data_IF_414087435759
#
_entry.id   IF_414087435759
#
_cell.length_a   1.000
_cell.length_b   1.000
_cell.length_c   1.000
_cell.angle_alpha   90.00
_cell.angle_beta   90.00
_cell.angle_gamma   90.00
#
_symmetry.space_group_name_H-M   'P 1'
#
loop_
_entity.id
_entity.type
_entity.pdbx_description
1 polymer ?
#
# COMPACT_ATOMS: atom_id res chain seq x y z
N UNK A 1 43.99 -25.69 2.08
CA UNK A 1 42.56 -25.27 1.93
C UNK A 1 41.73 -24.27 3.17
N UNK A 2 41.84 -23.11 3.37
CA UNK A 2 41.22 -22.58 4.73
C UNK A 2 39.64 -23.09 4.92
N UNK A 3 38.93 -23.44 5.47
CA UNK A 3 37.14 -23.50 5.00
C UNK A 3 37.09 -21.99 5.68
N UNK A 4 35.75 -21.38 4.95
CA UNK A 4 35.56 -20.33 5.52
C UNK A 4 35.13 -20.11 6.67
N UNK A 5 35.83 -19.65 7.53
CA UNK A 5 34.82 -19.43 9.01
C UNK A 5 34.07 -18.39 9.16
N UNK A 6 32.48 -19.07 9.36
CA UNK A 6 31.56 -18.21 9.26
C UNK A 6 30.39 -19.23 8.57
N UNK A 7 29.32 -18.42 9.14
CA UNK A 7 27.61 -19.36 8.33
C UNK A 7 27.34 -18.68 7.13
N UNK A 8 27.36 -19.77 5.98
CA UNK A 8 26.97 -19.32 5.04
C UNK A 8 25.79 -18.17 4.87
N UNK A 9 25.42 -16.98 4.02
CA UNK A 9 24.47 -16.16 4.31
C UNK A 9 23.12 -16.38 4.00
N UNK A 10 22.79 -17.14 3.34
CA UNK A 10 21.32 -18.14 3.29
C UNK A 10 21.08 -18.44 4.68
N UNK A 11 21.91 -19.34 5.64
CA UNK A 11 21.62 -20.00 6.97
C UNK A 11 21.55 -18.93 7.89
N UNK A 12 22.67 -18.14 8.23
CA UNK A 12 22.84 -16.87 8.53
C UNK A 12 21.42 -15.97 8.80
N UNK A 13 21.31 -16.03 7.17
CA UNK A 13 19.79 -14.93 7.51
C UNK A 13 17.98 -15.82 8.03
N UNK A 14 18.64 -17.17 7.82
CA UNK A 14 17.03 -18.05 8.52
C UNK A 14 17.74 -17.82 9.97
N UNK A 15 18.35 -18.36 10.42
CA UNK A 15 18.82 -18.10 11.63
C UNK A 15 18.74 -17.10 12.59
N UNK A 16 19.07 -16.08 12.07
CA UNK A 16 19.26 -14.71 13.04
C UNK A 16 19.24 -13.56 12.31
N UNK A 17 18.05 -13.56 11.46
CA UNK A 17 17.21 -12.37 10.45
C UNK A 17 17.50 -10.81 10.70
N UNK A 18 17.26 -10.76 12.37
CA UNK A 18 18.09 -9.31 13.14
C UNK A 18 18.97 -8.66 12.55
N UNK A 19 20.39 -9.63 13.30
CA UNK A 19 21.50 -9.44 13.12
C UNK A 19 22.40 -9.08 11.99
N UNK A 20 21.88 -10.64 10.87
CA UNK A 20 21.80 -10.55 9.41
C UNK A 20 21.35 -8.94 8.92
N UNK A 21 20.55 -8.48 9.00
CA UNK A 21 19.96 -7.36 8.46
C UNK A 21 20.84 -6.21 8.74
N UNK A 22 21.43 -5.75 10.22
CA UNK A 22 22.38 -4.76 10.45
C UNK A 22 23.36 -5.04 9.66
N UNK A 23 23.87 -6.15 9.95
CA UNK A 23 25.37 -6.49 9.65
C UNK A 23 25.33 -6.20 7.57
N UNK A 24 24.49 -6.30 7.31
CA UNK A 24 23.93 -5.46 5.47
C UNK A 24 24.15 -3.89 5.84
N UNK A 25 23.19 -3.50 6.59
CA UNK A 25 23.33 -1.76 6.88
C UNK A 25 24.59 -1.71 7.21
N UNK A 26 25.14 -1.94 8.17
CA UNK A 26 26.58 -1.39 8.48
C UNK A 26 27.64 -1.59 8.39
N UNK A 27 27.67 -1.79 7.33
CA UNK A 27 29.37 -2.15 6.36
C UNK A 27 30.60 -1.35 6.46
N UNK A 28 30.95 -1.49 7.40
CA UNK A 28 32.34 -0.47 7.59
C UNK A 28 33.03 -0.27 6.60
N UNK A 29 33.12 1.22 6.65
CA UNK A 29 33.96 1.19 5.06
C UNK A 29 35.41 1.20 5.26
N UNK A 30 36.00 0.38 6.12
CA UNK A 30 37.49 -0.01 6.74
C UNK A 30 37.74 -1.45 5.53
N UNK A 31 36.41 -1.96 5.60
CA UNK A 31 36.98 -3.52 4.73
C UNK A 31 36.86 -3.27 3.28
N UNK A 32 37.35 -1.92 2.73
CA UNK A 32 37.71 -2.32 1.40
C UNK A 32 36.59 -2.32 0.83
N UNK A 33 35.69 -2.36 0.98
CA UNK A 33 34.25 -3.13 -0.02
C UNK A 33 33.08 -2.49 0.35
N UNK A 34 32.67 -2.04 -0.79
CA UNK A 34 30.88 -1.80 -1.67
C UNK A 34 30.16 -1.22 -0.04
N UNK A 35 29.45 0.56 -0.96
CA UNK A 35 28.48 0.98 -0.11
C UNK A 35 27.97 -0.11 0.30
N UNK A 36 26.83 0.38 2.10
CA UNK A 36 25.96 -0.23 2.64
C UNK A 36 24.40 -0.69 1.88
N UNK A 37 24.12 -2.09 1.72
CA UNK A 37 23.81 -2.35 0.92
C UNK A 37 22.42 -2.97 1.55
N UNK A 38 21.02 -2.87 1.38
CA UNK A 38 19.92 -3.93 2.02
C UNK A 38 20.82 -5.63 2.10
N UNK A 39 19.76 -6.22 2.36
CA UNK A 39 19.73 -7.57 1.93
C UNK A 39 19.67 -7.74 0.49
N UNK A 40 18.60 -7.25 -0.25
CA UNK A 40 18.30 -7.30 -1.35
C UNK A 40 19.91 -6.56 -2.47
N UNK A 41 20.87 -6.14 -1.69
CA UNK A 41 21.77 -5.88 -2.76
C UNK A 41 21.17 -4.00 -3.15
N UNK A 42 20.21 -3.64 -3.00
CA UNK A 42 19.38 -2.03 -2.85
C UNK A 42 20.35 -1.16 -2.35
N UNK A 43 20.76 0.35 -2.23
CA UNK A 43 20.78 1.34 -1.23
C UNK A 43 19.81 1.66 -0.19
N UNK A 44 20.02 1.88 0.87
CA UNK A 44 18.60 2.23 1.89
C UNK A 44 17.81 2.84 1.16
N UNK A 45 17.91 4.20 0.62
CA UNK A 45 16.88 5.46 -0.07
C UNK A 45 16.54 4.72 -1.37
N UNK A 46 17.28 3.46 -1.71
CA UNK A 46 16.25 3.24 -3.04
C UNK A 46 15.29 2.13 -3.50
N UNK A 47 14.17 3.11 -4.25
CA UNK A 47 13.02 2.38 -4.12
C UNK A 47 12.99 0.83 -5.22
N UNK A 48 11.82 0.35 -5.15
CA UNK A 48 11.36 -1.07 -6.28
C UNK A 48 10.63 -0.01 -7.58
N UNK A 49 11.60 -0.34 -8.46
CA UNK A 49 10.28 -0.13 -9.49
C UNK A 49 9.12 -0.13 -10.04
N UNK A 50 8.49 0.15 -9.62
CA UNK A 50 6.72 0.21 -10.24
C UNK A 50 6.32 -0.22 -11.18
N UNK A 51 6.00 -1.25 -11.68
CA UNK A 51 5.06 -1.55 -13.06
C UNK A 51 3.96 -1.93 -13.04
N UNK A 52 3.29 -0.40 -13.83
CA UNK A 52 1.59 -0.28 -13.50
C UNK A 52 1.38 -0.56 -15.20
N UNK A 53 -0.41 -1.44 -14.75
CA UNK A 53 -0.69 -1.31 -16.12
C UNK A 53 -2.06 -0.86 -15.76
N UNK A 54 -2.70 0.20 -16.56
CA UNK A 54 -4.34 0.74 -16.24
C UNK A 54 -5.09 0.26 -16.60
N UNK A 55 -6.12 -0.12 -16.56
CA UNK A 55 -6.97 -0.91 -17.08
C UNK A 55 -7.45 -2.19 -17.45
N UNK A 56 -6.45 -3.02 -16.09
CA UNK A 56 -7.23 -4.04 -16.10
C UNK A 56 -8.19 -4.85 -15.63
N UNK A 57 -9.08 -3.96 -14.55
CA UNK A 57 -10.29 -4.53 -14.83
C UNK A 57 -12.00 -4.16 -16.06
N UNK A 58 -12.28 -4.96 -16.31
CA UNK A 58 -12.98 -5.12 -17.73
C UNK A 58 -14.56 -4.08 -17.09
N UNK A 59 -14.76 -4.57 -15.73
CA UNK A 59 -16.01 -3.63 -15.13
C UNK A 59 -15.95 -3.08 -13.96
N UNK A 60 -14.73 -1.84 -14.39
CA UNK A 60 -14.50 -1.09 -13.37
C UNK A 60 -14.37 0.67 -13.93
N UNK A 61 -14.98 1.39 -13.59
CA UNK A 61 -14.83 2.72 -14.51
C UNK A 61 -13.36 2.70 -14.25
N UNK A 62 -12.50 2.76 -13.67
CA UNK A 62 -11.19 2.80 -13.43
C UNK A 62 -10.62 2.12 -12.70
N UNK A 63 -9.08 1.37 -13.36
CA UNK A 63 -8.55 0.61 -12.44
C UNK A 63 -7.11 0.11 -13.01
N UNK A 64 -6.09 -0.19 -12.30
CA UNK A 64 -4.79 0.06 -12.00
C UNK A 64 -4.27 -1.40 -11.26
N UNK A 65 -3.69 -2.49 -12.03
CA UNK A 65 -2.36 -3.45 -11.58
C UNK A 65 -0.85 -2.65 -11.41
N UNK A 66 -1.04 -2.98 -10.30
CA UNK A 66 0.41 -2.29 -9.59
C UNK A 66 1.46 -3.51 -9.08
N UNK A 67 2.55 -3.64 -9.33
CA UNK A 67 4.10 -4.43 -9.10
C UNK A 67 4.58 -3.73 -8.80
N UNK A 68 5.42 -3.72 -7.08
CA UNK A 68 6.47 -3.26 -6.84
C UNK A 68 7.11 -4.33 -6.36
N UNK A 69 8.36 -5.32 -7.07
CA UNK A 69 9.09 -6.68 -6.46
C UNK A 69 7.99 -7.46 -6.51
N UNK A 70 7.77 -8.24 -5.65
CA UNK A 70 7.00 -9.67 -5.41
C UNK A 70 5.80 -8.89 -4.47
N UNK A 71 5.23 -7.45 -4.41
CA UNK A 71 4.04 -7.18 -4.17
C UNK A 71 3.38 -6.81 -5.47
N UNK A 72 1.94 -7.49 -5.29
CA UNK A 72 1.20 -6.71 -6.55
C UNK A 72 -0.27 -6.23 -5.86
N UNK A 73 -0.82 -5.21 -6.25
CA UNK A 73 -1.97 -4.51 -5.79
C UNK A 73 -3.10 -4.40 -7.17
N UNK A 74 -4.12 -4.55 -6.97
CA UNK A 74 -5.05 -4.16 -7.78
C UNK A 74 -5.74 -3.26 -7.37
N UNK A 75 -6.49 -2.31 -8.05
CA UNK A 75 -7.00 -1.14 -7.58
C UNK A 75 -7.96 -0.96 -8.57
N UNK A 76 -9.36 -1.07 -7.81
CA UNK A 76 -10.36 -0.81 -8.81
C UNK A 76 -11.61 0.80 -8.30
N UNK A 77 -11.73 1.55 -9.51
CA UNK A 77 -12.47 2.10 -9.06
C UNK A 77 -14.31 2.13 -9.80
N UNK A 78 -15.07 1.92 -8.51
CA UNK A 78 -16.73 1.85 -8.77
C UNK A 78 -17.50 3.41 -8.43
N UNK A 79 -18.06 3.92 -9.82
CA UNK A 79 -18.78 5.08 -9.43
C UNK A 79 -20.38 4.61 -9.31
N UNK A 80 -20.93 4.87 -8.38
CA UNK A 80 -22.40 4.79 -8.29
C UNK A 80 -23.00 6.28 -8.30
N UNK A 81 -24.42 5.94 -8.80
CA UNK A 81 -25.35 7.63 -8.66
C UNK A 81 -26.46 7.22 -7.21
N UNK A 82 -25.85 7.94 -6.57
CA UNK A 82 -27.11 8.00 -5.18
C UNK A 82 -27.95 9.44 -5.75
N UNK A 83 -28.91 8.84 -5.43
CA UNK A 83 -29.56 9.89 -5.69
C UNK A 83 -30.55 10.94 -4.30
N UNK A 84 -30.43 12.03 -4.25
CA UNK A 84 -30.24 13.12 -2.56
C UNK A 84 -31.35 13.32 -2.41
N UNK A 85 -32.78 12.47 -2.71
CA UNK A 85 -34.01 12.14 -2.15
C UNK A 85 -33.24 10.86 -0.65
N UNK A 86 -32.32 10.38 -1.19
CA UNK A 86 -32.08 8.83 -0.46
C UNK A 86 -30.69 9.08 0.69
N UNK A 87 -30.52 10.41 0.66
CA UNK A 87 -29.17 11.29 1.86
C UNK A 87 -29.89 11.37 3.10
N UNK A 88 -29.87 11.19 4.27
CA UNK A 88 -30.41 11.81 4.96
C UNK A 88 -30.04 12.89 5.42
N UNK A 89 -30.83 13.86 6.00
CA UNK A 89 -30.24 14.96 6.28
C UNK A 89 -29.56 15.53 5.35
N UNK A 90 -30.50 15.84 3.78
CA UNK A 90 -29.64 16.64 2.87
C UNK A 90 -29.81 17.94 3.00
N UNK A 91 -28.44 18.65 2.88
CA UNK A 91 -28.30 19.67 2.75
C UNK A 91 -28.34 20.93 1.71
N UNK A 92 -29.11 21.26 0.31
CA UNK A 92 -28.52 22.37 -0.34
C UNK A 92 -27.42 23.21 -0.35
N UNK A 93 -27.80 24.01 0.48
CA UNK A 93 -26.89 25.17 0.94
C UNK A 93 -25.29 24.17 0.85
N UNK A 94 -25.05 23.51 1.21
CA UNK A 94 -23.58 22.91 0.82
C UNK A 94 -22.98 23.45 -0.49
N UNK A 95 -23.92 23.03 -1.48
CA UNK A 95 -23.97 22.60 -3.09
C UNK A 95 -23.60 23.90 -3.34
N UNK A 96 -24.09 24.75 -3.50
CA UNK A 96 -23.61 26.53 -3.90
C UNK A 96 -22.67 27.06 -3.37
N UNK A 97 -21.81 26.42 -2.08
CA UNK A 97 -20.50 27.02 -1.95
C UNK A 97 -18.92 26.80 -2.61
N UNK A 98 -18.34 27.07 -2.78
CA UNK A 98 -16.96 27.12 -3.83
C UNK A 98 -16.11 25.67 -3.48
N UNK A 99 -16.28 25.55 -2.13
CA UNK A 99 -16.00 23.96 -1.48
C UNK A 99 -17.00 22.72 -1.73
N UNK A 100 -18.15 23.16 -2.17
CA UNK A 100 -19.56 22.36 -1.62
C UNK A 100 -19.38 20.92 -2.02
N UNK A 101 -18.72 20.60 -3.36
CA UNK A 101 -18.78 19.01 -3.80
C UNK A 101 -17.79 18.36 -2.97
N UNK A 102 -16.61 18.62 -1.87
CA UNK A 102 -15.23 18.57 -1.05
C UNK A 102 -16.04 18.20 0.11
N UNK A 103 -17.21 19.07 0.40
CA UNK A 103 -17.78 19.08 1.70
C UNK A 103 -18.61 18.29 2.23
N UNK A 104 -19.78 17.89 0.95
CA UNK A 104 -20.70 17.43 0.67
C UNK A 104 -20.21 15.77 0.58
N UNK A 105 -18.97 15.18 0.23
CA UNK A 105 -18.42 14.15 -0.22
C UNK A 105 -18.18 13.12 1.25
N UNK A 106 -17.49 14.12 1.91
CA UNK A 106 -17.03 14.09 3.65
C UNK A 106 -18.30 13.92 4.28
N UNK A 107 -18.75 14.69 4.97
CA UNK A 107 -20.36 15.27 5.60
C UNK A 107 -21.11 13.93 5.17
N UNK A 108 -21.77 13.13 3.96
CA UNK A 108 -22.58 12.52 3.81
C UNK A 108 -22.12 10.81 3.06
N UNK A 109 -20.27 10.80 3.74
CA UNK A 109 -19.28 9.48 3.76
C UNK A 109 -19.68 8.84 2.48
N UNK A 110 -19.60 9.45 1.20
CA UNK A 110 -20.22 9.00 -0.27
C UNK A 110 -18.74 8.29 -0.84
N UNK A 111 -17.55 8.53 -0.02
CA UNK A 111 -16.70 7.57 -0.99
C UNK A 111 -16.28 6.74 -0.03
N UNK A 112 -16.05 5.41 -0.11
CA UNK A 112 -15.84 4.02 0.75
C UNK A 112 -14.85 3.28 -0.11
N UNK A 113 -13.63 3.76 0.67
CA UNK A 113 -12.65 2.99 0.04
C UNK A 113 -12.45 1.74 0.91
N UNK A 114 -12.09 0.47 -0.03
CA UNK A 114 -12.33 -0.91 1.06
C UNK A 114 -10.75 -1.17 0.32
N UNK A 115 -9.97 -1.87 1.25
CA UNK A 115 -9.00 -2.86 1.14
C UNK A 115 -8.82 -4.20 1.13
N UNK A 116 -9.00 -5.27 0.33
CA UNK A 116 -8.84 -6.33 0.91
C UNK A 116 -7.34 -6.90 0.51
N UNK A 117 -7.01 -7.64 1.38
CA UNK A 117 -5.79 -8.99 1.50
C UNK A 117 -6.60 -10.37 1.03
N UNK A 118 -6.24 -10.42 -0.08
CA UNK A 118 -6.02 -11.40 -0.77
C UNK A 118 -5.94 -12.93 -0.20
N UNK A 119 -6.75 -14.13 0.09
CA UNK A 119 -6.22 -15.57 0.06
C UNK A 119 -4.73 -15.55 -0.88
N UNK A 120 -3.74 -16.10 -0.21
CA UNK A 120 -2.58 -16.44 -0.74
C UNK A 120 -1.67 -15.28 -0.50
N UNK A 121 -1.78 -13.93 -0.42
CA UNK A 121 -0.70 -12.81 -0.03
C UNK A 121 0.12 -12.79 0.70
N UNK A 122 -0.12 -13.44 1.62
CA UNK A 122 0.74 -13.68 3.14
C UNK A 122 -0.01 -15.08 4.03
N UNK A 123 0.92 -15.88 4.12
CA UNK A 123 0.58 -17.47 4.83
C UNK A 123 -0.22 -17.24 6.16
N UNK A 124 -0.45 -16.08 6.49
CA UNK A 124 -1.64 -15.33 7.61
C UNK A 124 -2.67 -15.05 7.05
N UNK A 125 -3.36 -14.94 6.02
CA UNK A 125 -4.28 -14.59 5.22
C UNK A 125 -4.94 -15.99 5.04
N UNK A 126 -6.05 -16.60 5.49
CA UNK A 126 -6.62 -17.19 5.65
C UNK A 126 -8.20 -17.31 4.97
N UNK A 127 -8.59 -18.26 4.19
CA UNK A 127 -10.22 -17.74 3.66
C UNK A 127 -11.17 -17.75 5.14
N UNK A 128 -12.17 -16.87 4.99
CA UNK A 128 -13.31 -17.28 5.87
C UNK A 128 -12.98 -16.21 7.39
N UNK A 129 -12.09 -15.61 7.14
CA UNK A 129 -11.64 -14.94 8.39
C UNK A 129 -11.97 -13.67 8.30
N UNK A 130 -12.28 -12.96 9.66
CA UNK A 130 -13.02 -11.54 9.44
C UNK A 130 -11.89 -10.54 8.77
N UNK A 131 -12.18 -9.73 9.16
CA UNK A 131 -11.16 -8.63 8.00
C UNK A 131 -10.52 -8.24 9.20
N UNK A 132 -9.15 -8.27 8.84
CA UNK A 132 -7.91 -8.16 9.77
C UNK A 132 -7.59 -6.66 10.11
N UNK A 133 -7.18 -6.43 11.30
CA UNK A 133 -7.13 -5.03 11.80
C UNK A 133 -5.57 -4.16 10.71
N UNK A 134 -4.94 -4.64 10.19
CA UNK A 134 -4.20 -3.98 8.96
C UNK A 134 -5.16 -3.85 8.37
N UNK A 135 -5.86 -4.48 7.35
CA UNK A 135 -6.64 -4.09 6.59
C UNK A 135 -7.43 -3.13 6.89
N UNK A 136 -8.31 -3.12 8.23
CA UNK A 136 -9.15 -1.89 8.53
C UNK A 136 -8.15 -0.48 9.04
N UNK A 137 -7.22 -0.85 9.51
CA UNK A 137 -6.24 0.30 9.40
C UNK A 137 -5.78 1.50 8.17
N UNK A 138 -5.83 0.12 7.20
CA UNK A 138 -5.03 0.68 5.91
C UNK A 138 -6.22 1.60 5.71
N UNK A 139 -7.44 0.86 5.09
CA UNK A 139 -8.84 1.54 4.64
C UNK A 139 -8.98 2.95 5.27
N UNK A 140 -8.98 3.35 6.66
CA UNK A 140 -8.83 4.39 7.17
C UNK A 140 -8.02 5.26 6.78
N UNK A 141 -6.76 4.67 6.83
CA UNK A 141 -5.91 5.74 6.46
C UNK A 141 -6.10 6.04 5.16
N UNK A 142 -5.90 5.48 4.20
CA UNK A 142 -6.40 5.71 2.55
C UNK A 142 -7.69 7.06 2.46
N UNK A 143 -8.38 6.37 3.05
CA UNK A 143 -9.82 7.23 3.36
C UNK A 143 -9.43 8.92 4.18
N UNK A 144 -8.60 8.77 4.97
CA UNK A 144 -8.16 10.05 5.98
C UNK A 144 -7.42 10.96 4.60
N UNK A 145 -6.73 9.78 4.18
CA UNK A 145 -5.25 10.82 3.32
C UNK A 145 -6.15 11.11 1.62
N UNK A 146 -6.98 10.87 1.37
CA UNK A 146 -7.90 11.07 0.01
C UNK A 146 -8.84 12.24 0.45
N UNK A 147 -9.27 12.59 1.86
CA UNK A 147 -9.90 13.68 2.31
C UNK A 147 -9.04 14.79 2.77
N UNK A 148 -7.71 14.31 3.09
CA UNK A 148 -6.57 15.23 3.48
C UNK A 148 -5.84 16.26 2.07
N UNK A 149 -5.92 15.17 0.90
CA UNK A 149 -5.08 15.55 0.08
C UNK A 149 -5.54 17.07 -1.06
N UNK A 150 -6.73 16.84 -1.05
CA UNK A 150 -7.56 17.90 -1.78
C UNK A 150 -7.54 17.06 -3.23
N UNK A 151 -7.29 16.30 -3.43
CA UNK A 151 -6.77 15.73 -4.97
C UNK A 151 -8.24 15.30 -5.72
N UNK A 152 -9.29 16.11 -5.28
CA UNK A 152 -10.93 15.63 -6.11
C UNK A 152 -11.05 16.99 -6.34
N UNK A 153 -10.40 17.51 -7.47
CA UNK A 153 -10.73 18.69 -8.04
C UNK A 153 -10.04 18.15 -9.48
N UNK A 154 -10.75 18.59 -10.87
CA UNK A 154 -11.05 19.07 -11.95
C UNK A 154 -12.63 18.63 -12.54
#
# INVERSE_FOLDING_TARGET
MATPQGLPRETFAKLSPHPYLLANLQTPQAAGATTPTRSNGRAPHEARTPNINTSTLTHAHGSALVRIGDNTVICGIRGEILPTANIPNYRASIRDSDDGGRAELRDYDLLVPNIELATGSAPQFLPGVPPTNLAQTLSTRVFSLLHSSGLRRR
#
